data_IF_817436025806
#
_entry.id   IF_817436025806
#
_cell.length_a   1.000
_cell.length_b   1.000
_cell.length_c   1.000
_cell.angle_alpha   90.00
_cell.angle_beta   90.00
_cell.angle_gamma   90.00
#
_symmetry.space_group_name_H-M   'P 1'
#
loop_
_entity.id
_entity.type
_entity.pdbx_description
1 polymer ?
#
# COMPACT_ATOMS: atom_id res chain seq x y z
N UNK A 1 4.31 -2.16 13.73
CA UNK A 1 3.81 -1.10 14.52
C UNK A 1 4.05 0.25 13.48
N UNK A 2 2.79 0.75 13.63
CA UNK A 2 2.69 2.05 13.27
C UNK A 2 1.83 2.80 13.94
N UNK A 3 2.57 4.38 14.25
CA UNK A 3 2.36 5.03 15.69
C UNK A 3 2.47 6.92 14.66
N UNK A 4 1.35 7.29 15.25
CA UNK A 4 1.14 8.77 14.59
C UNK A 4 1.22 9.17 16.11
N UNK A 5 1.66 10.88 16.34
CA UNK A 5 1.43 11.69 16.86
C UNK A 5 1.24 12.89 16.71
N UNK A 6 0.17 13.66 16.85
CA UNK A 6 -0.77 14.96 16.76
C UNK A 6 -0.68 15.23 15.47
N UNK A 7 -0.87 14.02 14.36
CA UNK A 7 -1.11 14.04 12.99
C UNK A 7 -2.09 15.51 12.65
N UNK A 8 -1.35 15.81 12.03
CA UNK A 8 -2.22 17.03 11.36
C UNK A 8 -1.99 17.68 10.03
N UNK A 9 -3.28 17.79 9.19
CA UNK A 9 -2.70 18.06 7.80
C UNK A 9 -3.58 19.41 7.58
N UNK A 10 -3.06 20.28 7.39
CA UNK A 10 -3.57 21.41 6.77
C UNK A 10 -3.62 21.71 5.20
N UNK A 11 -4.70 22.11 4.36
CA UNK A 11 -4.74 22.78 3.34
C UNK A 11 -5.77 24.03 2.87
N UNK A 12 -4.43 25.28 2.90
CA UNK A 12 -4.90 26.43 2.93
C UNK A 12 -5.90 26.64 4.61
N UNK A 13 -7.14 27.14 4.36
CA UNK A 13 -7.74 27.18 5.55
C UNK A 13 -8.61 25.89 5.74
N UNK A 14 -8.31 24.92 5.40
CA UNK A 14 -8.86 23.78 5.65
C UNK A 14 -8.04 22.70 6.66
N UNK A 15 -8.82 22.51 7.28
CA UNK A 15 -7.88 21.07 8.28
C UNK A 15 -8.38 20.02 7.90
N UNK A 16 -7.86 19.17 7.09
CA UNK A 16 -8.08 17.88 6.64
C UNK A 16 -8.08 16.90 7.52
N UNK A 17 -7.10 16.51 8.88
CA UNK A 17 -6.74 16.08 9.25
C UNK A 17 -6.14 16.69 11.10
N UNK A 18 -6.83 16.32 11.89
CA UNK A 18 -6.83 17.16 12.74
C UNK A 18 -6.33 16.63 13.76
N UNK A 19 -5.00 16.77 14.54
CA UNK A 19 -4.41 16.15 15.83
C UNK A 19 -4.24 14.63 16.11
N UNK A 20 -4.52 13.94 14.75
CA UNK A 20 -4.56 12.36 14.97
C UNK A 20 -3.46 11.73 15.47
N UNK A 21 -3.89 10.79 16.76
CA UNK A 21 -3.19 10.63 17.25
C UNK A 21 -3.51 8.65 17.86
N UNK A 22 -2.60 7.81 17.43
CA UNK A 22 -2.76 6.33 17.54
C UNK A 22 -1.58 5.39 17.59
N UNK A 23 -1.49 4.28 18.29
CA UNK A 23 -0.65 3.04 17.45
C UNK A 23 -1.28 1.61 17.43
N UNK A 24 -0.93 1.46 16.13
CA UNK A 24 -1.22 0.22 16.09
C UNK A 24 0.14 -0.85 15.98
N UNK A 25 -0.25 -1.51 16.92
CA UNK A 25 0.71 -3.26 17.21
C UNK A 25 0.92 -4.00 16.14
N UNK A 26 1.86 -4.63 16.10
CA UNK A 26 2.55 -5.66 14.81
C UNK A 26 1.19 -6.85 14.82
N UNK A 27 0.59 -7.34 14.08
CA UNK A 27 -0.63 -8.24 12.90
C UNK A 27 -1.55 -7.78 13.51
N UNK A 28 -2.21 -6.64 13.70
CA UNK A 28 -3.25 -6.05 14.23
C UNK A 28 -3.80 -5.64 12.96
N UNK A 29 -5.12 -5.85 12.75
CA UNK A 29 -5.97 -4.87 11.02
C UNK A 29 -7.22 -4.24 11.76
N UNK A 30 -6.97 -2.74 11.28
CA UNK A 30 -7.29 -1.59 11.28
C UNK A 30 -8.59 -1.26 10.21
N UNK A 31 -9.56 -0.45 10.30
CA UNK A 31 -10.32 0.01 9.90
C UNK A 31 -10.49 1.19 9.82
N UNK A 32 -10.07 2.66 8.60
CA UNK A 32 -10.36 4.07 8.87
C UNK A 32 -12.17 3.95 8.57
N UNK A 33 -12.59 4.79 9.31
CA UNK A 33 -13.93 5.35 9.18
C UNK A 33 -14.87 6.03 9.13
N UNK A 34 -15.21 6.24 8.28
CA UNK A 34 -16.11 8.04 8.18
C UNK A 34 -16.73 8.62 7.10
N UNK A 35 -17.71 9.78 7.26
CA UNK A 35 -18.73 10.12 5.92
C UNK A 35 -17.46 10.48 4.59
N UNK A 36 -18.26 10.59 3.80
CA UNK A 36 -16.85 11.31 2.33
C UNK A 36 -16.59 12.78 2.24
N UNK A 37 -15.49 12.75 2.73
CA UNK A 37 -14.83 14.15 2.76
C UNK A 37 -14.22 13.99 4.48
N UNK A 38 -14.48 13.15 5.29
CA UNK A 38 -13.61 12.99 6.52
C UNK A 38 -12.25 13.23 6.46
N UNK A 39 -11.85 13.26 5.54
CA UNK A 39 -9.75 13.46 5.34
C UNK A 39 -9.46 11.82 5.75
N UNK A 40 -10.47 10.31 5.45
CA UNK A 40 -9.58 9.24 5.26
C UNK A 40 -8.15 8.81 4.58
N UNK A 41 -8.54 9.12 3.40
CA UNK A 41 -7.87 9.36 1.58
C UNK A 41 -6.54 10.35 2.56
N UNK A 42 -6.85 11.16 2.87
CA UNK A 42 -5.40 11.92 3.41
C UNK A 42 -5.03 11.95 4.36
N UNK A 43 -5.70 11.54 5.47
CA UNK A 43 -5.00 10.40 6.43
C UNK A 43 -4.05 9.36 6.33
N UNK A 44 -4.45 8.62 5.39
CA UNK A 44 -3.55 7.77 4.66
C UNK A 44 -2.04 8.10 4.19
N UNK A 45 -2.79 9.13 2.70
CA UNK A 45 -1.55 9.41 2.29
C UNK A 45 -0.37 10.71 3.38
N UNK A 46 -0.56 10.83 4.43
CA UNK A 46 0.64 11.37 5.05
C UNK A 46 0.69 10.31 5.96
N UNK A 47 0.57 8.75 6.46
CA UNK A 47 0.97 8.01 7.31
C UNK A 47 2.26 7.32 6.73
N UNK A 48 1.76 7.23 4.54
CA UNK A 48 2.97 6.75 3.83
C UNK A 48 3.84 8.13 3.87
N UNK A 49 3.37 9.29 4.08
CA UNK A 49 4.27 10.76 3.62
C UNK A 49 4.45 10.33 1.81
N UNK A 50 3.19 10.93 1.63
CA UNK A 50 3.10 11.04 0.02
C UNK A 50 2.75 12.61 0.12
N UNK A 51 2.06 12.85 1.40
CA UNK A 51 2.11 14.78 1.60
C UNK A 51 2.37 15.09 2.99
N UNK A 52 2.74 16.42 3.08
CA UNK A 52 3.55 16.98 3.77
C UNK A 52 2.41 17.01 4.95
N UNK A 53 3.07 16.56 6.10
CA UNK A 53 2.32 17.00 7.82
C UNK A 53 2.63 17.75 9.32
N UNK A 54 2.12 18.01 9.53
CA UNK A 54 2.66 18.31 10.98
C UNK A 54 2.68 17.30 11.86
N UNK A 55 3.22 17.24 13.34
CA UNK A 55 3.25 15.72 13.85
C UNK A 55 4.10 14.67 13.54
N UNK A 56 3.94 13.77 14.07
CA UNK A 56 4.87 11.96 14.01
C UNK A 56 4.25 11.35 13.20
N UNK A 57 5.03 10.42 12.80
CA UNK A 57 4.53 9.50 12.32
C UNK A 57 5.85 8.31 11.98
N UNK A 58 5.59 7.10 12.68
CA UNK A 58 6.51 6.10 12.73
C UNK A 58 6.36 4.62 11.91
N UNK A 59 7.23 4.01 11.14
CA UNK A 59 6.60 2.91 10.69
C UNK A 59 7.75 1.67 11.06
N UNK A 60 7.43 0.83 12.06
CA UNK A 60 8.24 -0.17 11.55
C UNK A 60 10.12 0.76 12.84
N UNK A 61 9.45 1.43 13.52
CA UNK A 61 10.69 2.47 14.12
C UNK A 61 11.46 3.14 13.77
N UNK A 62 10.80 3.33 12.18
CA UNK A 62 11.28 4.77 11.24
C UNK A 62 10.75 5.64 11.45
N UNK A 63 10.83 7.20 11.28
CA UNK A 63 10.38 7.90 11.62
C UNK A 63 9.93 8.23 9.34
N UNK A 64 8.84 8.78 9.23
CA UNK A 64 8.69 8.63 7.37
C UNK A 64 9.04 9.96 7.14
N UNK A 65 9.64 10.77 7.95
CA UNK A 65 9.84 12.49 7.13
C UNK A 65 11.01 12.34 7.32
N UNK A 66 11.80 11.67 8.49
CA UNK A 66 13.65 11.23 8.26
C UNK A 66 14.11 10.46 7.60
N UNK A 67 13.16 9.45 7.96
CA UNK A 67 13.79 8.38 7.19
C UNK A 67 12.94 7.27 6.30
N UNK A 68 12.50 8.40 5.40
CA UNK A 68 10.98 7.65 4.74
C UNK A 68 11.71 6.78 3.80
N UNK A 69 12.83 6.48 3.26
CA UNK A 69 13.47 4.89 2.17
C UNK A 69 13.03 3.88 3.42
N UNK A 70 13.24 4.04 4.60
CA UNK A 70 13.19 2.91 5.08
C UNK A 70 12.08 2.57 5.98
N UNK A 71 11.48 3.95 5.90
CA UNK A 71 9.80 3.83 6.70
C UNK A 71 9.40 2.55 5.04
N UNK A 72 9.06 3.35 3.81
CA UNK A 72 8.68 2.91 2.82
C UNK A 72 9.07 1.66 2.02
N UNK A 73 10.60 0.97 3.01
CA UNK A 73 10.43 -0.49 2.69
C UNK A 73 9.64 -1.40 3.27
N UNK A 74 8.68 -0.86 4.29
CA UNK A 74 7.85 -1.76 5.62
C UNK A 74 6.50 -1.56 5.23
N UNK A 75 6.39 -0.77 4.11
CA UNK A 75 5.12 -0.41 3.85
C UNK A 75 4.21 -0.77 2.36
N UNK A 76 3.82 -1.79 2.46
CA UNK A 76 2.79 -1.80 1.20
C UNK A 76 1.68 -0.92 1.19
N UNK A 77 1.22 -0.32 -0.15
CA UNK A 77 -0.15 0.53 -0.53
C UNK A 77 -0.33 0.35 -1.74
N UNK A 78 -1.69 -0.04 -1.38
CA UNK A 78 -2.65 -0.34 -2.95
C UNK A 78 -3.82 1.28 -3.15
N UNK A 79 -2.88 1.56 -4.05
CA UNK A 79 -3.96 3.17 -4.66
C UNK A 79 -5.65 2.74 -4.68
N UNK A 80 -6.01 3.39 -4.68
CA UNK A 80 -7.92 3.58 -5.46
C UNK A 80 -7.78 3.27 -6.71
N UNK A 81 -6.57 3.65 -7.23
CA UNK A 81 -6.59 3.59 -9.35
C UNK A 81 -5.22 3.39 -9.12
N UNK A 82 -5.13 1.89 -9.96
CA UNK A 82 -4.22 1.07 -10.12
C UNK A 82 -3.94 1.63 -11.30
N UNK A 83 -2.79 2.03 -12.02
CA UNK A 83 -2.14 2.02 -13.20
C UNK A 83 -1.52 1.25 -13.48
N UNK A 84 -1.74 0.10 -14.16
CA UNK A 84 -0.49 -1.17 -14.44
C UNK A 84 -0.05 -0.47 -15.84
N UNK A 85 1.37 -1.29 -16.22
CA UNK A 85 1.66 -1.18 -17.43
C UNK A 85 1.20 -1.87 -18.13
N UNK A 86 0.41 -1.48 -19.12
CA UNK A 86 -0.73 -2.64 -20.45
C UNK A 86 0.61 -3.74 -21.34
N UNK A 87 1.48 -3.35 -21.08
CA UNK A 87 2.24 -4.35 -21.47
C UNK A 87 3.34 -5.25 -20.55
N UNK A 88 2.74 -5.23 -19.10
CA UNK A 88 3.29 -6.70 -18.38
C UNK A 88 2.01 -7.48 -17.87
N UNK A 89 3.01 -8.62 -18.11
CA UNK A 89 1.84 -9.64 -17.34
C UNK A 89 1.97 -9.43 -15.91
N UNK A 90 1.34 -9.95 -15.28
CA UNK A 90 1.17 -10.21 -13.48
C UNK A 90 2.29 -10.98 -13.23
N UNK A 91 2.69 -11.89 -13.78
CA UNK A 91 3.88 -12.25 -13.17
C UNK A 91 5.34 -11.03 -13.20
N UNK A 92 5.52 -10.79 -14.59
CA UNK A 92 6.66 -9.84 -14.50
C UNK A 92 5.73 -8.43 -13.66
N UNK A 93 4.70 -8.04 -13.47
CA UNK A 93 4.63 -6.97 -12.79
C UNK A 93 4.50 -7.19 -11.02
N UNK A 94 4.29 -8.65 -10.66
CA UNK A 94 4.91 -8.78 -9.19
C UNK A 94 6.37 -8.80 -9.52
N UNK A 95 6.82 -9.44 -10.36
CA UNK A 95 8.84 -8.85 -10.32
C UNK A 95 9.06 -7.90 -10.11
N UNK A 96 8.63 -7.23 -10.80
CA UNK A 96 8.96 -5.59 -10.56
C UNK A 96 8.95 -4.93 -9.55
N UNK A 97 7.69 -5.34 -8.90
CA UNK A 97 7.13 -4.50 -7.22
C UNK A 97 8.58 -5.10 -6.30
N UNK A 98 8.75 -6.68 -6.61
CA UNK A 98 9.42 -7.01 -5.52
C UNK A 98 11.10 -6.95 -6.04
N UNK A 99 11.38 -6.85 -6.59
CA UNK A 99 12.61 -5.57 -7.07
C UNK A 99 12.91 -4.25 -6.80
N UNK A 100 11.74 -3.72 -6.90
CA UNK A 100 11.56 -1.61 -5.76
C UNK A 100 11.90 -2.38 -4.78
N UNK A 101 10.68 -3.34 -3.96
CA UNK A 101 10.77 -3.43 -2.58
C UNK A 101 12.45 -4.46 -2.11
N UNK A 102 13.05 -4.43 -3.13
CA UNK A 102 14.47 -5.28 -2.31
C UNK A 102 14.26 -6.61 -1.66
N UNK A 103 12.87 -7.46 -2.62
CA UNK A 103 12.62 -8.57 -1.76
C UNK A 103 13.06 -9.58 -2.88
N UNK A 104 14.71 -10.25 -2.22
CA UNK A 104 15.46 -11.52 -2.70
C UNK A 104 14.31 -12.80 -3.08
N UNK A 105 14.57 -13.57 -3.69
CA UNK A 105 13.88 -14.83 -3.51
C UNK A 105 12.67 -15.15 -4.53
N UNK A 106 11.89 -14.35 -4.66
CA UNK A 106 10.90 -14.54 -5.51
C UNK A 106 11.37 -14.68 -7.07
N UNK A 107 11.20 -16.50 -7.04
CA UNK A 107 11.51 -17.31 -8.13
C UNK A 107 9.88 -16.92 -9.38
N UNK A 108 10.09 -16.76 -10.68
CA UNK A 108 8.88 -16.50 -10.95
C UNK A 108 8.46 -18.12 -11.07
N UNK A 109 6.91 -18.34 -10.73
CA UNK A 109 6.39 -19.47 -11.01
C UNK A 109 5.78 -20.26 -12.47
N UNK A 110 6.64 -21.25 -12.73
CA UNK A 110 6.77 -21.55 -13.72
C UNK A 110 5.97 -21.06 -14.91
N UNK A 111 6.18 -20.43 -16.30
CA UNK A 111 4.93 -20.08 -17.39
C UNK A 111 3.72 -20.69 -17.37
N UNK A 112 3.15 -21.93 -16.93
CA UNK A 112 2.27 -22.49 -17.04
C UNK A 112 1.79 -23.54 -16.01
N UNK A 113 1.99 -22.93 -14.29
CA UNK A 113 1.49 -23.12 -13.28
C UNK A 113 -0.34 -22.66 -13.51
N UNK A 114 -1.10 -23.60 -13.14
CA UNK A 114 -2.38 -24.09 -12.94
C UNK A 114 -2.64 -23.72 -11.45
N UNK A 115 -2.41 -22.63 -10.36
CA UNK A 115 -2.67 -22.38 -8.75
C UNK A 115 -4.07 -22.65 -9.08
N UNK A 116 -4.62 -23.52 -8.05
CA UNK A 116 -5.85 -23.40 -7.14
C UNK A 116 -5.98 -22.84 -6.26
N UNK A 117 -6.52 -21.36 -6.23
CA UNK A 117 -6.66 -20.97 -5.47
C UNK A 117 -8.29 -21.09 -4.45
N UNK A 118 -8.35 -21.18 -3.11
CA UNK A 118 -9.89 -20.96 -2.87
C UNK A 118 -11.32 -20.31 -3.15
N UNK A 119 -11.02 -19.55 -3.95
CA UNK A 119 -12.22 -18.49 -4.89
C UNK A 119 -11.41 -19.01 -6.13
N UNK A 120 -11.45 -19.68 -6.79
CA UNK A 120 -10.99 -20.20 -8.09
C UNK A 120 -9.21 -20.48 -8.98
N UNK A 121 -9.53 -20.77 -10.13
CA UNK A 121 -7.73 -21.06 -10.96
C UNK A 121 -7.56 -19.93 -11.46
N UNK A 122 -6.50 -19.33 -11.19
CA UNK A 122 -5.47 -18.33 -12.06
C UNK A 122 -4.80 -18.73 -12.88
N UNK A 123 -5.22 -18.80 -13.80
CA UNK A 123 -3.46 -19.24 -14.84
C UNK A 123 -3.11 -18.09 -15.24
N UNK A 124 -1.47 -18.35 -15.60
CA UNK A 124 -0.58 -17.18 -16.06
C UNK A 124 -0.60 -17.54 -17.66
N UNK A 125 -1.61 -18.53 -18.15
CA UNK A 125 -1.86 -18.76 -19.55
C UNK A 125 -2.88 -17.65 -20.05
N UNK A 126 -2.39 -16.53 -21.15
CA UNK A 126 -3.22 -15.74 -21.32
C UNK A 126 -4.34 -16.29 -22.50
N UNK A 127 -3.99 -17.55 -23.23
CA UNK A 127 -5.22 -18.48 -23.94
C UNK A 127 -6.26 -18.81 -22.90
N UNK A 128 -6.11 -18.73 -21.65
CA UNK A 128 -6.86 -19.33 -20.50
C UNK A 128 -7.87 -18.34 -19.66
N UNK A 129 -7.07 -17.03 -19.90
CA UNK A 129 -8.46 -15.78 -19.53
C UNK A 129 -9.61 -15.58 -20.15
N UNK A 130 -9.66 -16.21 -21.73
CA UNK A 130 -10.72 -15.75 -22.62
C UNK A 130 -11.47 -16.74 -22.55
N UNK A 131 -12.02 -17.27 -21.86
CA UNK A 131 -13.44 -18.35 -22.05
C UNK A 131 -14.29 -18.15 -21.06
N UNK A 132 -14.83 -16.60 -21.11
CA UNK A 132 -16.33 -16.87 -20.67
C UNK A 132 -17.41 -17.21 -21.35
N UNK A 133 -18.41 -18.04 -21.07
CA UNK A 133 -19.05 -18.53 -22.25
C UNK A 133 -20.34 -17.28 -22.23
#
# INVERSE_FOLDING_TARGET
MLDAHHLTKKFGRLTAVDNLSFDIPPGQAVGLWGANGAGKTTALRCLIHLIPFEGQVIVDGHDVRREGKQARLKVGFVPQHLTFHDDLRVDETLHFYARLKKLGGLRPPPSNTSTVWPYGRISTNPSAIYRAG
#
